data_IF_435770153866
#
_entry.id   IF_435770153866
#
_cell.length_a   1.000
_cell.length_b   1.000
_cell.length_c   1.000
_cell.angle_alpha   90.00
_cell.angle_beta   90.00
_cell.angle_gamma   90.00
#
_symmetry.space_group_name_H-M   'P 1'
#
loop_
_entity.id
_entity.type
_entity.pdbx_description
1 polymer ?
#
# COMPACT_ATOMS: atom_id res chain seq x y z
N UNK A 1 -16.51 23.06 13.83
CA UNK A 1 -17.51 23.39 12.54
C UNK A 1 -18.66 23.92 12.94
N UNK A 2 -19.09 25.29 12.17
CA UNK A 2 -20.28 25.54 12.94
C UNK A 2 -21.42 24.35 12.90
N UNK A 3 -21.76 23.87 12.08
CA UNK A 3 -22.70 23.22 10.96
C UNK A 3 -22.10 22.10 11.09
N UNK A 4 -21.22 21.48 12.02
CA UNK A 4 -20.83 20.35 12.28
C UNK A 4 -22.01 18.70 12.88
N UNK A 5 -22.65 19.61 13.77
CA UNK A 5 -23.59 18.31 14.33
C UNK A 5 -24.86 18.24 13.17
N UNK A 6 -25.22 18.89 12.40
CA UNK A 6 -26.40 19.01 10.83
C UNK A 6 -25.52 17.70 10.30
N UNK A 7 -24.22 18.40 9.66
CA UNK A 7 -23.37 17.63 8.39
C UNK A 7 -23.13 16.09 8.99
N UNK A 8 -22.80 16.15 10.15
CA UNK A 8 -22.70 14.54 10.62
C UNK A 8 -23.63 13.68 10.96
N UNK A 9 -24.87 14.26 11.37
CA UNK A 9 -26.48 13.76 11.26
C UNK A 9 -26.89 13.34 9.67
N UNK A 10 -26.66 14.12 8.80
CA UNK A 10 -26.55 13.93 7.38
C UNK A 10 -25.98 13.32 6.60
N UNK A 11 -25.03 13.12 7.24
CA UNK A 11 -23.93 11.95 6.37
C UNK A 11 -24.05 10.42 6.86
N UNK A 12 -24.76 10.26 7.57
CA UNK A 12 -25.32 8.88 8.76
C UNK A 12 -26.81 8.47 7.89
N UNK A 13 -27.01 9.16 7.15
CA UNK A 13 -28.59 9.17 6.22
C UNK A 13 -28.46 8.28 5.56
N UNK A 14 -29.16 7.04 5.16
CA UNK A 14 -29.21 6.08 4.12
C UNK A 14 -29.31 6.69 2.57
N UNK A 15 -30.26 7.68 2.58
CA UNK A 15 -30.26 8.73 1.34
C UNK A 15 -30.23 9.51 1.50
N UNK A 16 -29.34 10.99 0.60
CA UNK A 16 -30.03 12.23 0.88
C UNK A 16 -30.31 12.57 -0.71
N UNK A 17 -30.93 13.82 -1.01
CA UNK A 17 -31.72 14.49 -1.29
C UNK A 17 -31.32 16.29 -1.16
N UNK A 18 -31.38 16.98 -2.20
CA UNK A 18 -31.60 18.04 -2.25
C UNK A 18 -32.54 19.07 -1.58
N UNK A 19 -33.62 17.89 -1.11
CA UNK A 19 -34.55 18.93 -0.21
C UNK A 19 -34.87 18.47 0.92
N UNK A 20 -34.01 17.39 1.45
CA UNK A 20 -33.78 16.59 3.04
C UNK A 20 -32.45 17.37 3.47
N UNK A 21 -31.73 17.73 2.58
CA UNK A 21 -30.60 18.62 2.93
C UNK A 21 -31.43 20.10 3.48
N UNK A 22 -31.93 21.06 2.43
CA UNK A 22 -32.23 22.06 2.37
C UNK A 22 -33.59 22.30 3.66
N UNK A 23 -34.16 21.35 3.87
CA UNK A 23 -35.41 20.66 4.90
C UNK A 23 -34.57 20.92 6.51
N UNK A 24 -33.33 19.80 6.54
CA UNK A 24 -32.70 19.83 7.73
C UNK A 24 -31.83 20.86 7.92
N UNK A 25 -31.25 22.33 7.39
CA UNK A 25 -30.88 23.19 7.76
C UNK A 25 -31.69 24.24 8.32
N UNK A 26 -32.94 24.65 7.18
CA UNK A 26 -33.80 25.12 7.81
C UNK A 26 -35.20 24.75 9.06
N UNK A 27 -34.74 23.76 9.59
CA UNK A 27 -35.16 22.63 10.61
C UNK A 27 -34.84 23.27 11.60
N UNK A 28 -33.16 23.14 11.92
CA UNK A 28 -32.27 22.31 13.06
C UNK A 28 -31.30 24.02 13.46
N UNK A 29 -31.32 24.68 12.33
CA UNK A 29 -29.94 26.11 12.04
C UNK A 29 -30.87 27.13 11.84
N UNK A 30 -32.29 27.11 11.40
CA UNK A 30 -33.05 28.33 11.03
C UNK A 30 -32.24 28.93 9.77
N UNK A 31 -31.89 28.60 8.80
CA UNK A 31 -31.16 28.89 7.44
C UNK A 31 -31.42 28.21 6.40
N UNK A 32 -31.35 29.22 5.23
CA UNK A 32 -31.44 28.60 3.72
C UNK A 32 -30.22 28.22 3.51
N UNK A 33 -30.16 27.58 2.84
CA UNK A 33 -28.71 26.94 2.20
C UNK A 33 -28.79 26.71 0.75
N UNK A 34 -27.80 26.95 -0.02
CA UNK A 34 -27.90 26.52 -1.80
C UNK A 34 -27.11 25.51 -1.78
N UNK A 35 -27.65 24.15 -2.26
CA UNK A 35 -27.63 22.79 -2.55
C UNK A 35 -27.45 22.61 -3.87
N UNK A 36 -26.32 21.69 -4.49
CA UNK A 36 -26.14 21.43 -5.75
C UNK A 36 -25.38 20.13 -5.91
N UNK A 37 -26.52 19.56 -6.48
CA UNK A 37 -25.55 18.06 -7.17
C UNK A 37 -24.27 18.13 -7.28
N UNK A 38 -23.40 17.43 -7.04
CA UNK A 38 -21.90 16.99 -7.23
C UNK A 38 -21.24 16.04 -7.07
N UNK A 39 -20.55 15.40 -8.32
CA UNK A 39 -20.20 14.03 -8.33
C UNK A 39 -18.65 14.22 -7.73
N UNK A 40 -17.71 13.85 -6.67
CA UNK A 40 -16.46 13.95 -6.67
C UNK A 40 -15.82 12.31 -6.01
N UNK A 41 -15.79 11.41 -7.26
CA UNK A 41 -15.45 10.06 -6.99
C UNK A 41 -16.56 9.29 -7.21
N UNK A 42 -17.66 9.97 -5.95
CA UNK A 42 -18.79 9.83 -5.95
C UNK A 42 -20.00 10.33 -5.74
N UNK A 43 -20.99 10.30 -5.84
CA UNK A 43 -22.29 10.99 -5.76
C UNK A 43 -22.50 11.61 -4.96
N UNK A 44 -22.88 13.06 -4.41
CA UNK A 44 -22.91 13.52 -3.53
C UNK A 44 -23.49 14.97 -3.57
N UNK A 45 -23.31 16.02 -2.97
CA UNK A 45 -23.92 17.61 -2.73
C UNK A 45 -23.10 18.57 -1.98
N UNK A 46 -23.10 19.43 -2.99
CA UNK A 46 -22.41 20.57 -2.47
C UNK A 46 -23.02 21.63 -1.76
N UNK A 47 -22.77 21.56 -0.60
CA UNK A 47 -23.75 23.22 0.40
C UNK A 47 -23.35 24.36 0.79
N UNK A 48 -23.35 25.43 -0.31
CA UNK A 48 -23.06 27.14 0.53
C UNK A 48 -23.98 27.15 1.50
N UNK A 49 -22.71 27.42 2.46
CA UNK A 49 -22.99 28.09 4.07
C UNK A 49 -21.93 29.25 4.00
N UNK A 50 -22.59 30.18 5.11
CA UNK A 50 -21.65 31.17 5.51
C UNK A 50 -20.49 30.85 5.63
N UNK A 51 -19.99 29.32 6.30
CA UNK A 51 -18.97 28.85 6.96
C UNK A 51 -17.94 28.55 5.59
N UNK A 52 -18.32 28.76 4.65
CA UNK A 52 -17.76 27.71 3.50
C UNK A 52 -18.53 27.14 2.85
N UNK A 53 -17.99 26.56 1.04
CA UNK A 53 -18.66 25.29 0.95
C UNK A 53 -18.08 23.69 1.80
N UNK A 54 -19.56 23.03 2.02
CA UNK A 54 -19.42 21.52 2.32
C UNK A 54 -19.65 20.75 1.28
N UNK A 55 -19.17 19.52 1.75
CA UNK A 55 -19.45 18.60 0.73
C UNK A 55 -19.69 17.46 1.72
N UNK A 56 -21.17 16.11 1.11
CA UNK A 56 -21.56 15.61 1.71
C UNK A 56 -22.04 15.02 0.15
N UNK A 57 -21.73 12.89 1.02
CA UNK A 57 -22.06 12.66 0.10
C UNK A 57 -23.28 11.78 -0.07
N UNK A 58 -23.92 11.60 -1.29
CA UNK A 58 -25.50 10.86 -1.17
C UNK A 58 -25.77 9.93 -0.24
N UNK A 59 -24.86 8.85 0.10
CA UNK A 59 -25.26 7.90 0.89
C UNK A 59 -24.25 7.98 2.19
N UNK A 60 -24.24 7.13 3.12
CA UNK A 60 -22.71 7.14 4.17
C UNK A 60 -21.56 6.45 3.57
N UNK A 61 -20.60 6.88 3.96
CA UNK A 61 -19.50 6.12 3.59
C UNK A 61 -19.14 4.42 3.54
N UNK A 62 -19.90 3.95 4.61
CA UNK A 62 -19.76 2.61 4.62
C UNK A 62 -20.73 2.09 3.80
N UNK A 63 -21.86 2.65 3.17
CA UNK A 63 -22.45 2.00 1.97
C UNK A 63 -21.07 1.76 0.63
N UNK A 64 -20.78 2.73 0.68
CA UNK A 64 -20.10 3.13 -0.50
C UNK A 64 -18.44 1.53 -0.28
N UNK A 65 -18.54 1.28 0.92
CA UNK A 65 -17.50 0.24 1.50
C UNK A 65 -17.74 -0.79 1.06
N UNK A 66 -19.10 -0.86 1.39
CA UNK A 66 -19.68 -2.39 0.83
C UNK A 66 -20.10 -2.31 -0.41
N UNK A 67 -20.21 -1.75 -1.21
CA UNK A 67 -20.52 -1.87 -2.61
C UNK A 67 -19.70 -1.57 -4.08
N UNK A 68 -18.66 -0.66 -3.55
CA UNK A 68 -17.29 -0.40 -4.53
C UNK A 68 -16.06 -1.02 -4.01
N UNK A 69 -15.75 -1.64 -5.64
CA UNK A 69 -14.13 -1.99 -4.78
C UNK A 69 -13.31 -1.23 -5.21
N UNK A 70 -12.81 -1.39 -4.27
CA UNK A 70 -11.10 -0.48 -3.75
C UNK A 70 -9.54 -1.63 -3.22
N UNK A 71 -9.10 -0.95 -3.39
CA UNK A 71 -7.21 -1.74 -3.49
C UNK A 71 -7.93 -2.12 -2.52
N UNK A 72 -7.76 -1.03 -1.24
CA UNK A 72 -8.26 -1.22 0.14
C UNK A 72 -8.77 -3.21 0.42
N UNK A 73 -10.05 -2.85 -0.13
CA UNK A 73 -10.79 -4.03 0.11
C UNK A 73 -10.45 -5.42 -0.80
N UNK A 74 -9.62 -5.10 -1.51
CA UNK A 74 -8.34 -6.02 -2.13
C UNK A 74 -7.36 -6.58 -1.06
N UNK A 75 -6.66 -6.23 -0.57
CA UNK A 75 -5.42 -5.87 0.31
C UNK A 75 -6.12 -6.66 1.69
N UNK A 76 -7.01 -5.99 2.00
CA UNK A 76 -7.86 -6.92 3.19
C UNK A 76 -8.16 -8.74 2.78
N UNK A 77 -8.66 -8.43 1.47
CA UNK A 77 -8.78 -10.03 1.51
C UNK A 77 -7.26 -10.45 1.14
N UNK A 78 -6.49 -10.37 0.95
CA UNK A 78 -4.75 -10.78 0.98
C UNK A 78 -3.93 -11.18 2.14
N UNK A 79 -4.31 -10.62 3.18
CA UNK A 79 -3.94 -10.07 4.31
C UNK A 79 -3.64 -11.97 4.97
N UNK A 80 -4.81 -12.55 4.97
CA UNK A 80 -4.79 -14.37 5.31
C UNK A 80 -3.81 -14.92 4.01
N UNK A 81 -3.64 -14.58 3.29
CA UNK A 81 -2.45 -15.48 2.34
C UNK A 81 -0.62 -14.58 2.45
N UNK A 82 -0.72 -13.24 3.35
CA UNK A 82 0.13 -12.38 3.61
C UNK A 82 0.82 -11.76 2.31
N UNK A 83 -0.23 -11.36 1.02
CA UNK A 83 0.24 -10.96 -0.22
C UNK A 83 0.03 -9.68 -0.18
N UNK A 84 0.75 -8.81 -0.15
CA UNK A 84 0.85 -7.34 -0.59
C UNK A 84 0.57 -6.66 -1.92
N UNK A 85 -0.49 -5.83 -2.12
CA UNK A 85 -1.09 -5.21 -3.63
C UNK A 85 0.28 -5.01 -4.17
N UNK A 86 0.66 -5.72 -5.29
CA UNK A 86 1.56 -5.40 -6.27
C UNK A 86 1.23 -4.21 -7.14
N UNK A 87 2.08 -3.47 -7.58
CA UNK A 87 1.84 -2.41 -8.87
C UNK A 87 1.36 -2.21 -9.89
N UNK A 88 2.19 -3.27 -10.53
CA UNK A 88 2.53 -3.14 -11.89
C UNK A 88 1.56 -4.32 -12.59
N UNK A 89 0.91 -5.05 -11.91
CA UNK A 89 -0.64 -5.73 -12.28
C UNK A 89 -1.81 -4.60 -13.13
N UNK A 90 -1.86 -4.86 -14.33
CA UNK A 90 -2.30 -3.92 -15.11
C UNK A 90 -4.02 -3.98 -14.39
N UNK A 91 -4.63 -4.52 -14.27
CA UNK A 91 -6.26 -4.83 -13.31
C UNK A 91 -6.43 -5.02 -12.15
N UNK A 92 -7.33 -4.23 -11.55
CA UNK A 92 -7.42 -4.39 -10.25
C UNK A 92 -8.46 -6.22 -10.38
N UNK A 93 -9.36 -5.89 -11.21
CA UNK A 93 -10.00 -7.73 -11.39
C UNK A 93 -9.11 -8.86 -11.77
N UNK A 94 -8.28 -8.63 -12.44
CA UNK A 94 -7.00 -10.07 -12.54
C UNK A 94 -6.40 -9.95 -11.12
N UNK A 95 -6.15 -8.98 -10.34
CA UNK A 95 -5.86 -9.69 -8.80
C UNK A 95 -6.53 -10.10 -7.96
N UNK A 96 -7.96 -9.69 -7.91
CA UNK A 96 -9.12 -10.01 -7.53
C UNK A 96 -9.51 -11.13 -7.42
N UNK A 97 -9.28 -11.45 -9.26
CA UNK A 97 -9.71 -13.36 -9.38
C UNK A 97 -8.48 -14.43 -8.56
N UNK A 98 -7.12 -13.17 -8.55
CA UNK A 98 -6.16 -14.19 -8.01
C UNK A 98 -6.36 -14.65 -6.78
N UNK A 99 -6.58 -13.10 -6.62
CA UNK A 99 -6.36 -13.57 -4.78
C UNK A 99 -7.75 -14.67 -4.12
N UNK A 100 -9.21 -14.52 -5.06
CA UNK A 100 -9.90 -15.16 -4.73
C UNK A 100 -10.06 -17.01 -5.16
N UNK A 101 -8.67 -17.15 -6.25
CA UNK A 101 -8.53 -18.35 -6.29
C UNK A 101 -7.37 -19.07 -5.42
N UNK A 102 -6.53 -18.34 -5.13
CA UNK A 102 -5.60 -18.55 -3.54
C UNK A 102 -6.61 -18.89 -2.31
N UNK A 103 -7.63 -17.91 -2.15
CA UNK A 103 -8.39 -18.33 -1.16
C UNK A 103 -9.10 -19.84 -0.88
N UNK A 104 -9.46 -20.09 -1.99
CA UNK A 104 -10.19 -20.99 -2.52
C UNK A 104 -9.30 -22.89 -2.84
N UNK A 105 -7.91 -22.18 -2.56
CA UNK A 105 -7.19 -23.54 -2.77
C UNK A 105 -7.12 -24.60 -1.71
N UNK A 106 -6.67 -25.73 -1.37
CA UNK A 106 -6.54 -26.55 -0.48
C UNK A 106 -5.27 -26.30 0.59
N UNK A 107 -4.30 -25.88 0.63
CA UNK A 107 -3.41 -25.05 1.45
C UNK A 107 -3.30 -23.19 0.71
N UNK A 108 -4.18 -22.19 1.34
CA UNK A 108 -4.13 -20.84 0.17
C UNK A 108 -2.72 -20.03 0.59
N UNK A 109 -1.97 -20.29 1.84
CA UNK A 109 -0.37 -20.02 2.06
C UNK A 109 0.51 -20.53 0.84
N UNK A 110 0.63 -21.76 0.50
CA UNK A 110 1.11 -22.35 -0.87
C UNK A 110 1.06 -22.07 -1.94
N UNK A 111 -0.25 -21.86 -2.54
CA UNK A 111 -1.09 -21.32 -3.64
C UNK A 111 -0.15 -19.70 -3.49
N UNK A 112 -0.23 -19.12 -2.53
CA UNK A 112 -0.11 -17.39 -2.23
C UNK A 112 1.80 -17.54 -2.71
N UNK A 113 2.48 -18.17 -1.98
CA UNK A 113 3.83 -18.13 -2.46
C UNK A 113 4.11 -18.83 -3.46
N UNK A 114 3.93 -19.95 -4.06
CA UNK A 114 3.57 -20.42 -5.21
C UNK A 114 3.64 -18.98 -5.89
N UNK A 115 2.24 -18.51 -6.28
CA UNK A 115 2.01 -17.44 -7.05
C UNK A 115 3.19 -16.14 -7.11
N UNK A 116 3.52 -15.61 -6.04
CA UNK A 116 4.38 -14.92 -5.51
C UNK A 116 5.97 -15.07 -6.47
N UNK A 117 6.27 -16.46 -6.28
CA UNK A 117 7.40 -16.70 -6.89
C UNK A 117 7.16 -16.85 -8.72
N UNK A 118 6.13 -17.29 -9.21
CA UNK A 118 5.94 -16.89 -10.57
C UNK A 118 6.14 -15.19 -11.03
N UNK A 119 5.10 -14.83 -9.88
CA UNK A 119 4.93 -13.61 -9.78
C UNK A 119 6.26 -12.59 -9.97
N UNK A 120 7.66 -12.78 -9.26
CA UNK A 120 8.54 -12.88 -9.11
C UNK A 120 9.89 -13.16 -10.33
N UNK A 121 9.24 -12.73 -11.45
CA UNK A 121 10.26 -12.73 -12.51
C UNK A 121 11.33 -11.87 -13.25
N UNK A 122 12.93 -12.40 -13.32
CA UNK A 122 13.84 -11.56 -13.51
C UNK A 122 13.66 -10.59 -14.03
N UNK A 123 12.60 -10.32 -14.92
CA UNK A 123 12.57 -9.25 -16.09
C UNK A 123 11.55 -7.99 -15.18
N UNK A 124 10.83 -8.87 -14.25
CA UNK A 124 10.23 -7.64 -13.29
C UNK A 124 10.96 -6.82 -12.58
N UNK A 125 12.13 -7.89 -11.96
CA UNK A 125 12.98 -7.47 -10.44
C UNK A 125 13.91 -6.40 -11.65
N UNK A 126 14.26 -6.42 -12.52
CA UNK A 126 15.31 -5.80 -13.32
C UNK A 126 14.75 -4.37 -13.59
N UNK A 127 13.49 -4.34 -14.01
CA UNK A 127 12.65 -3.38 -15.06
C UNK A 127 12.36 -2.17 -12.89
N UNK A 128 12.09 -2.97 -12.37
CA UNK A 128 11.95 -2.17 -11.19
C UNK A 128 13.00 -1.43 -10.46
N UNK A 129 14.26 -2.13 -10.44
CA UNK A 129 15.71 -1.64 -10.56
C UNK A 129 15.95 -0.48 -11.04
N UNK A 130 15.91 -0.54 -12.28
CA UNK A 130 16.22 0.29 -13.03
C UNK A 130 15.42 1.29 -13.47
N UNK A 131 14.02 1.51 -13.11
CA UNK A 131 13.14 2.16 -13.72
C UNK A 131 12.59 3.22 -12.62
N UNK A 132 12.51 2.22 -11.20
CA UNK A 132 12.16 3.05 -10.23
C UNK A 132 12.85 2.69 -8.71
N UNK A 133 13.84 2.26 -9.03
CA UNK A 133 14.43 2.11 -7.19
C UNK A 133 15.93 2.58 -7.73
N UNK A 134 16.39 2.86 -8.94
CA UNK A 134 17.66 3.84 -9.37
C UNK A 134 17.41 5.17 -9.43
N UNK A 135 16.13 5.30 -9.99
CA UNK A 135 15.40 6.74 -10.07
C UNK A 135 15.12 7.41 -8.71
N UNK A 136 14.79 6.61 -7.42
CA UNK A 136 14.22 7.09 -6.27
C UNK A 136 15.34 7.91 -5.37
N UNK A 137 14.79 9.10 -5.20
CA UNK A 137 16.09 10.07 -4.16
C UNK A 137 15.33 9.11 -2.41
N UNK A 138 14.62 8.86 -2.52
CA UNK A 138 14.28 7.53 -0.86
C UNK A 138 15.11 6.54 -0.69
N UNK A 139 15.71 6.00 -1.89
CA UNK A 139 16.66 4.78 -2.09
C UNK A 139 17.60 4.66 -2.63
N UNK A 140 18.03 6.20 -2.62
CA UNK A 140 19.38 6.66 -3.80
C UNK A 140 20.77 5.61 -3.06
N UNK A 141 20.94 5.60 -1.77
CA UNK A 141 21.57 5.55 -0.75
C UNK A 141 22.24 4.36 -0.26
N UNK A 142 20.85 3.10 -1.01
CA UNK A 142 20.70 1.81 -0.45
C UNK A 142 20.99 0.95 -1.81
N UNK A 143 20.72 1.57 -3.09
CA UNK A 143 20.57 0.98 -4.78
C UNK A 143 21.91 -0.44 -4.56
N UNK A 144 22.84 -0.09 -4.60
CA UNK A 144 23.71 -1.14 -4.27
C UNK A 144 23.16 -2.50 -3.70
N UNK A 145 22.55 -1.68 -2.26
CA UNK A 145 22.06 -3.25 -0.81
C UNK A 145 20.73 -4.16 -1.97
N UNK A 146 20.34 -3.21 -2.78
CA UNK A 146 18.52 -3.61 -3.34
C UNK A 146 19.37 -4.25 -4.88
N UNK A 147 20.37 -4.00 -5.05
CA UNK A 147 20.91 -4.84 -6.26
C UNK A 147 21.37 -6.20 -5.87
N UNK A 148 22.42 -6.29 -4.66
CA UNK A 148 23.15 -7.56 -3.99
C UNK A 148 21.84 -8.32 -3.38
N UNK A 149 21.12 -8.14 -3.03
CA UNK A 149 19.68 -8.45 -2.12
C UNK A 149 18.78 -9.12 -3.79
N UNK A 150 18.83 -8.71 -4.68
CA UNK A 150 18.09 -9.66 -5.67
C UNK A 150 19.04 -10.45 -6.44
N UNK A 151 20.45 -10.17 -6.50
CA UNK A 151 21.24 -11.07 -7.16
C UNK A 151 21.30 -12.54 -6.24
N UNK A 152 21.16 -12.17 -4.78
CA UNK A 152 21.21 -13.29 -3.53
C UNK A 152 20.12 -13.78 -3.86
N UNK A 153 18.89 -13.40 -4.08
CA UNK A 153 17.84 -13.89 -3.96
C UNK A 153 17.86 -14.83 -5.45
N UNK A 154 18.79 -14.83 -6.50
CA UNK A 154 18.65 -15.76 -7.36
C UNK A 154 19.84 -16.40 -7.57
N UNK A 155 20.15 -16.33 -6.58
CA UNK A 155 21.58 -17.42 -6.24
C UNK A 155 20.98 -18.43 -5.44
N UNK A 156 20.24 -18.56 -4.94
CA UNK A 156 19.20 -19.03 -3.61
C UNK A 156 19.54 -18.67 -2.32
N UNK A 157 20.30 -17.98 -1.96
CA UNK A 157 20.85 -17.04 -0.88
C UNK A 157 19.44 -16.32 0.15
N UNK A 158 18.13 -17.35 -0.14
CA UNK A 158 17.08 -16.51 0.50
C UNK A 158 17.27 -15.52 1.80
N UNK A 159 17.96 -16.41 3.00
CA UNK A 159 18.63 -15.78 4.05
C UNK A 159 18.94 -14.35 4.21
N UNK A 160 19.97 -14.13 3.26
CA UNK A 160 20.77 -13.12 2.56
C UNK A 160 19.65 -11.84 2.09
N UNK A 161 19.35 -12.21 1.29
CA UNK A 161 18.75 -11.49 0.13
C UNK A 161 17.14 -10.86 1.20
N UNK A 162 16.74 -11.69 2.35
CA UNK A 162 15.19 -11.19 2.91
C UNK A 162 16.05 -10.69 3.95
N UNK A 163 17.22 -10.66 4.70
CA UNK A 163 17.74 -9.99 5.81
C UNK A 163 18.04 -8.52 5.25
N UNK A 164 19.18 -8.23 4.17
CA UNK A 164 19.35 -7.04 3.53
C UNK A 164 18.14 -6.24 3.28
N UNK A 165 17.29 -6.57 2.60
CA UNK A 165 16.31 -5.76 2.40
C UNK A 165 15.48 -5.20 3.77
N UNK A 166 15.54 -5.62 4.31
CA UNK A 166 14.43 -5.38 5.51
C UNK A 166 14.72 -3.50 6.08
N UNK A 167 15.85 -3.29 6.28
CA UNK A 167 16.64 -2.36 6.20
C UNK A 167 16.51 -1.05 5.60
N UNK A 168 16.36 -1.43 4.14
CA UNK A 168 16.61 -1.34 2.99
C UNK A 168 15.38 -0.71 2.97
N UNK A 169 13.98 -1.21 3.34
CA UNK A 169 12.36 -0.86 3.76
C UNK A 169 12.56 0.48 4.63
N UNK A 170 12.84 0.04 6.00
CA UNK A 170 12.73 0.73 6.76
C UNK A 170 13.43 2.32 6.23
N UNK A 171 14.36 1.96 6.26
CA UNK A 171 15.24 3.34 5.49
C UNK A 171 14.37 4.25 4.45
N UNK A 172 14.15 4.19 3.37
CA UNK A 172 13.19 4.06 2.70
C UNK A 172 11.94 4.81 2.84
N UNK A 173 11.32 4.01 3.54
CA UNK A 173 10.02 4.52 4.57
C UNK A 173 10.01 6.05 5.24
N UNK A 174 11.36 5.26 5.94
CA UNK A 174 11.75 7.12 6.83
C UNK A 174 12.06 7.96 5.66
N UNK A 175 12.76 7.92 4.65
CA UNK A 175 13.29 8.90 3.87
C UNK A 175 12.05 9.44 3.22
N UNK A 176 10.79 8.73 2.43
CA UNK A 176 10.26 9.41 1.76
C UNK A 176 9.03 9.88 3.00
N UNK A 177 8.74 9.28 3.96
CA UNK A 177 7.88 10.12 5.21
C UNK A 177 8.56 11.45 5.73
N UNK A 178 9.91 11.36 5.89
CA UNK A 178 10.43 12.82 6.26
C UNK A 178 10.79 13.56 4.98
N UNK A 179 10.59 13.20 3.48
CA UNK A 179 10.61 13.81 2.54
C UNK A 179 8.95 15.03 2.35
N UNK A 180 7.67 14.21 2.30
CA UNK A 180 6.70 14.47 2.36
C UNK A 180 6.15 15.24 4.04
N UNK A 181 6.88 15.13 4.74
CA UNK A 181 6.31 15.67 6.09
C UNK A 181 7.01 16.11 6.95
N UNK A 182 8.38 15.98 6.62
CA UNK A 182 9.01 17.20 7.73
C UNK A 182 9.14 16.67 8.52
N UNK A 183 9.36 15.36 8.72
CA UNK A 183 9.67 14.78 10.37
C UNK A 183 10.50 14.43 10.54
N UNK A 184 10.50 13.98 11.79
CA UNK A 184 12.10 13.38 12.44
C UNK A 184 12.69 12.40 11.72
N UNK A 185 14.12 12.86 11.33
CA UNK A 185 14.52 11.33 10.70
C UNK A 185 15.27 10.36 11.67
N UNK A 186 15.04 10.30 12.92
CA UNK A 186 15.49 9.46 14.21
C UNK A 186 14.55 7.77 14.34
N UNK A 187 13.45 7.97 13.65
CA UNK A 187 12.54 7.37 13.77
C UNK A 187 12.45 6.03 13.40
N UNK A 188 12.23 5.24 14.27
CA UNK A 188 12.02 3.63 14.21
C UNK A 188 11.12 2.76 14.55
N UNK A 189 10.08 3.59 15.07
CA UNK A 189 8.16 2.79 15.45
C UNK A 189 7.64 2.90 14.79
N UNK A 190 7.11 1.66 14.57
CA UNK A 190 6.28 0.67 13.83
C UNK A 190 5.00 1.70 13.96
N UNK A 191 4.05 2.04 15.26
CA UNK A 191 3.12 2.73 15.25
C UNK A 191 3.05 4.37 14.64
N UNK A 192 4.44 5.16 15.20
CA UNK A 192 4.81 6.06 14.23
C UNK A 192 4.66 6.10 12.82
N UNK A 193 4.94 5.26 11.68
CA UNK A 193 5.66 4.60 10.53
C UNK A 193 4.12 4.77 10.34
N UNK A 194 3.27 3.91 10.87
CA UNK A 194 1.36 3.85 10.09
C UNK A 194 0.86 5.13 10.55
N UNK A 195 1.24 5.97 11.42
CA UNK A 195 0.66 7.29 11.34
C UNK A 195 1.04 8.45 10.53
N UNK A 196 2.36 8.12 9.86
CA UNK A 196 2.78 9.14 8.92
C UNK A 196 2.40 8.95 7.68
N UNK A 197 2.08 7.16 7.25
CA UNK A 197 1.53 6.67 6.35
C UNK A 197 -0.21 7.53 6.12
N UNK A 198 -0.82 7.14 7.03
CA UNK A 198 -2.27 7.68 7.57
C UNK A 198 -2.26 9.56 7.23
N UNK A 199 -1.10 10.01 7.85
CA UNK A 199 -1.26 11.45 7.55
C UNK A 199 -1.09 11.50 6.17
N UNK A 200 0.14 10.87 5.78
CA UNK A 200 0.17 11.13 3.77
C UNK A 200 -1.21 11.19 3.17
N UNK A 201 -2.01 9.73 3.61
CA UNK A 201 -3.05 9.76 3.02
C UNK A 201 -4.36 10.76 3.09
N UNK A 202 -3.94 11.35 4.22
CA UNK A 202 -4.86 12.47 4.38
C UNK A 202 -4.19 13.58 3.50
N UNK A 203 -3.16 14.18 3.92
CA UNK A 203 -2.64 15.30 3.21
C UNK A 203 -2.40 15.24 2.00
N UNK A 204 -2.42 14.00 1.07
CA UNK A 204 -2.66 13.90 -0.20
C UNK A 204 -4.11 13.76 -0.68
N UNK A 205 -5.24 13.15 -0.15
CA UNK A 205 -6.86 13.01 -0.40
C UNK A 205 -7.37 14.76 -0.24
N UNK A 206 -6.83 14.79 0.67
CA UNK A 206 -7.22 17.13 1.11
C UNK A 206 -7.20 17.88 0.00
N UNK A 207 -6.15 17.33 -0.96
CA UNK A 207 -6.19 18.15 -1.96
C UNK A 207 -6.87 18.75 -2.84
N UNK A 208 -7.49 17.48 -3.39
CA UNK A 208 -9.08 17.20 -4.04
C UNK A 208 -9.98 18.35 -3.79
N UNK A 209 -9.87 18.54 -2.30
CA UNK A 209 -11.10 19.12 -1.35
C UNK A 209 -10.76 20.46 -1.07
N UNK A 210 -9.95 21.07 -1.12
CA UNK A 210 -9.12 22.48 -1.08
C UNK A 210 -10.02 23.39 -0.65
N UNK A 211 -11.20 23.66 -1.38
CA UNK A 211 -12.52 24.42 -1.52
C UNK A 211 -12.82 23.72 -0.65
N UNK A 212 -13.43 22.67 0.12
CA UNK A 212 -14.45 22.31 0.95
C UNK A 212 -13.69 22.04 2.27
N UNK A 213 -14.55 23.25 3.12
CA UNK A 213 -14.29 23.92 4.38
C UNK A 213 -14.64 22.41 5.82
N UNK A 214 -15.62 21.07 5.25
CA UNK A 214 -16.09 20.39 5.65
C UNK A 214 -16.39 19.43 4.61
N UNK A 215 -15.83 18.19 4.71
CA UNK A 215 -16.35 16.86 4.30
C UNK A 215 -16.23 15.67 5.43
N UNK A 216 -16.67 14.43 4.62
CA UNK A 216 -17.25 13.02 6.02
C UNK A 216 -15.81 12.55 6.09
N UNK A 217 -15.77 12.88 7.82
CA UNK A 217 -14.54 12.63 8.42
C UNK A 217 -13.57 14.08 9.30
N UNK A 218 -13.50 15.07 7.98
CA UNK A 218 -12.90 15.90 8.79
C UNK A 218 -12.54 16.55 10.20
N UNK A 219 -11.48 15.61 10.64
CA UNK A 219 -11.24 16.73 11.86
C UNK A 219 -12.37 16.19 13.65
N UNK A 220 -12.97 14.80 12.75
CA UNK A 220 -13.95 14.77 14.11
C UNK A 220 -14.12 12.61 14.04
N UNK A 221 -13.61 12.22 12.56
CA UNK A 221 -13.52 10.58 12.51
C UNK A 221 -12.33 10.51 11.39
N UNK A 222 -11.79 10.52 11.83
CA UNK A 222 -9.99 9.65 11.02
C UNK A 222 -10.44 8.73 10.11
N UNK A 223 -10.66 7.44 11.07
CA UNK A 223 -11.28 6.16 10.12
C UNK A 223 -12.39 7.05 8.70
N UNK A 224 -13.62 7.67 9.05
CA UNK A 224 -14.72 7.93 7.76
C UNK A 224 -14.26 8.49 7.45
N UNK A 225 -12.42 9.48 7.11
CA UNK A 225 -12.10 10.32 6.71
C UNK A 225 -11.45 9.57 5.52
N UNK A 226 -10.63 8.73 6.31
CA UNK A 226 -9.59 7.87 5.16
C UNK A 226 -10.43 7.33 4.15
N UNK A 227 -11.62 6.45 4.71
CA UNK A 227 -12.42 5.78 4.09
C UNK A 227 -13.02 6.87 2.73
N UNK A 228 -13.44 7.71 2.93
CA UNK A 228 -14.02 8.77 2.19
C UNK A 228 -12.83 9.12 1.60
N UNK A 229 -11.54 9.41 1.70
CA UNK A 229 -10.30 9.70 0.64
C UNK A 229 -10.10 8.79 -0.47
N UNK A 230 -10.11 7.62 0.42
CA UNK A 230 -10.08 6.42 -0.50
C UNK A 230 -10.85 6.48 -1.36
N UNK A 231 -11.86 6.61 -1.52
CA UNK A 231 -13.26 6.53 -2.24
C UNK A 231 -13.14 7.51 -3.47
N UNK A 232 -12.84 8.90 -3.38
CA UNK A 232 -12.23 10.01 -4.28
C UNK A 232 -10.84 9.84 -4.66
N UNK A 233 -9.90 9.26 -3.86
CA UNK A 233 -8.75 9.36 -4.37
C UNK A 233 -8.02 8.04 -4.42
N UNK A 234 -7.75 7.69 -5.98
CA UNK A 234 -7.10 5.88 -6.51
C UNK A 234 -5.41 6.04 -5.71
N UNK A 235 -4.76 7.30 -5.56
CA UNK A 235 -3.53 7.49 -4.95
C UNK A 235 -3.80 6.70 -3.38
N UNK A 236 -4.45 7.73 -2.42
CA UNK A 236 -4.89 7.14 -1.25
C UNK A 236 -5.37 6.05 -0.88
N UNK A 237 -6.28 5.41 -1.56
CA UNK A 237 -6.52 3.91 -1.72
C UNK A 237 -5.32 2.98 -1.57
N UNK A 238 -4.45 3.04 -2.95
CA UNK A 238 -3.27 2.35 -2.76
C UNK A 238 -2.61 2.25 -1.34
N UNK A 239 -1.98 3.56 -1.21
CA UNK A 239 -1.43 3.66 -0.03
C UNK A 239 -2.01 3.37 1.32
N UNK A 240 -3.27 3.35 1.65
CA UNK A 240 -4.13 2.61 2.32
C UNK A 240 -4.22 1.26 2.54
N UNK A 241 -4.18 0.75 1.53
CA UNK A 241 -4.00 -0.93 0.98
C UNK A 241 -2.78 -0.93 1.47
N UNK A 242 -1.41 -0.12 1.21
CA UNK A 242 -0.14 -0.66 1.69
C UNK A 242 -0.05 -0.50 3.65
N UNK A 243 -0.78 0.72 3.82
CA UNK A 243 -0.50 0.61 5.46
C UNK A 243 -1.83 -0.62 5.78
N UNK A 244 -2.45 -0.95 5.60
CA UNK A 244 -3.51 -2.10 6.08
C UNK A 244 -2.27 -3.30 6.32
N UNK A 245 -1.69 -3.68 4.95
CA UNK A 245 -0.87 -4.54 4.82
C UNK A 245 0.35 -4.49 5.69
N UNK A 246 1.43 -3.48 5.91
CA UNK A 246 2.19 -3.17 6.91
C UNK A 246 1.68 -3.02 8.32
N UNK A 247 0.80 -2.34 8.90
CA UNK A 247 0.42 -2.61 10.10
C UNK A 247 -0.21 -4.20 10.71
N UNK A 248 -0.73 -5.38 9.67
CA UNK A 248 -1.04 -6.16 10.21
C UNK A 248 -0.55 -7.45 9.55
N UNK A 249 0.25 -7.38 8.88
CA UNK A 249 1.27 -8.15 8.45
C UNK A 249 3.19 -8.14 9.11
N UNK A 250 3.46 -7.07 8.20
CA UNK A 250 5.16 -6.59 8.76
C UNK A 250 5.10 -5.80 9.93
N UNK A 251 4.33 -5.36 10.74
CA UNK A 251 4.70 -4.23 12.24
C UNK A 251 3.60 -5.14 12.77
N UNK A 252 3.26 -6.16 13.01
CA UNK A 252 1.80 -6.70 13.51
C UNK A 252 2.70 -6.94 15.45
N UNK A 253 1.89 -6.52 16.34
CA UNK A 253 2.84 -7.21 17.47
C UNK A 253 3.36 -8.71 17.80
N UNK A 254 4.51 -8.74 18.34
CA UNK A 254 5.17 -10.37 17.83
C UNK A 254 4.48 -10.95 19.29
N UNK A 255 3.61 -10.71 19.97
CA UNK A 255 2.59 -11.04 21.06
C UNK A 255 1.85 -11.89 20.60
N UNK A 256 2.12 -13.83 20.99
CA UNK A 256 1.43 -14.44 20.37
C UNK A 256 1.89 -15.63 19.03
N UNK A 257 1.32 -16.67 18.42
CA UNK A 257 1.32 -16.78 17.31
C UNK A 257 1.27 -15.88 15.86
N UNK A 258 2.37 -15.97 15.97
CA UNK A 258 2.96 -14.59 14.88
C UNK A 258 3.92 -15.37 13.65
N UNK A 259 3.23 -15.49 12.44
CA UNK A 259 4.40 -15.91 10.94
C UNK A 259 5.04 -15.67 11.14
N UNK A 260 6.36 -16.52 10.67
CA UNK A 260 8.23 -15.74 10.72
C UNK A 260 8.03 -14.52 9.82
N UNK A 261 7.15 -14.35 9.04
CA UNK A 261 7.17 -13.38 8.01
C UNK A 261 6.85 -11.68 8.88
N UNK A 262 7.59 -11.13 9.88
CA UNK A 262 7.33 -10.35 10.78
C UNK A 262 8.78 -9.35 11.17
N UNK A 263 8.53 -8.18 11.22
CA UNK A 263 9.78 -7.59 11.18
C UNK A 263 10.77 -8.08 12.59
N UNK A 264 9.81 -7.63 13.52
CA UNK A 264 10.40 -7.82 14.88
C UNK A 264 11.00 -9.37 14.86
N UNK A 265 10.11 -10.03 14.48
CA UNK A 265 10.87 -12.03 14.37
C UNK A 265 11.91 -12.01 14.01
N UNK A 266 12.17 -11.44 12.21
CA UNK A 266 13.06 -11.92 11.21
C UNK A 266 14.61 -10.41 11.79
N UNK A 267 14.36 -9.82 12.62
CA UNK A 267 14.98 -8.80 12.66
C UNK A 267 16.12 -9.15 14.32
N UNK A 268 15.12 -9.96 14.67
CA UNK A 268 15.69 -10.47 15.94
C UNK A 268 16.10 -11.82 16.21
N UNK A 269 16.04 -12.47 14.75
CA UNK A 269 16.07 -13.98 14.77
C UNK A 269 15.10 -15.02 15.76
N UNK A 270 14.14 -14.38 16.14
CA UNK A 270 13.67 -15.06 16.78
C UNK A 270 12.58 -16.49 16.82
N UNK A 271 12.17 -16.72 14.99
CA UNK A 271 11.92 -17.78 14.51
C UNK A 271 12.78 -17.61 13.26
N UNK A 272 13.25 -18.85 12.31
CA UNK A 272 14.23 -19.31 11.40
C UNK A 272 13.59 -19.49 10.20
N UNK A 273 11.96 -19.34 10.05
CA UNK A 273 11.18 -19.79 9.26
C UNK A 273 10.83 -18.56 7.94
N UNK A 274 11.74 -17.86 8.47
CA UNK A 274 11.74 -16.54 7.31
C UNK A 274 12.21 -16.62 5.98
N UNK A 275 13.19 -17.73 5.76
CA UNK A 275 13.91 -18.03 4.62
C UNK A 275 12.89 -18.62 3.41
N UNK A 276 11.54 -18.68 3.51
CA UNK A 276 10.99 -18.45 2.10
C UNK A 276 10.93 -17.54 0.97
N UNK A 277 11.15 -17.88 -0.14
CA UNK A 277 11.61 -17.24 -1.22
C UNK A 277 10.79 -16.17 -1.51
N UNK A 278 9.44 -16.67 -1.20
CA UNK A 278 8.30 -15.53 -1.28
C UNK A 278 8.21 -14.67 -0.52
N UNK A 279 9.33 -14.24 0.86
CA UNK A 279 9.08 -13.29 1.64
C UNK A 279 9.86 -12.19 0.93
N UNK A 280 11.35 -12.54 0.32
CA UNK A 280 11.78 -11.66 -0.28
C UNK A 280 11.06 -10.96 -1.28
N UNK A 281 9.89 -11.81 -2.40
CA UNK A 281 8.99 -10.95 -2.78
C UNK A 281 8.31 -10.06 -2.58
N UNK A 282 7.38 -10.39 -1.36
CA UNK A 282 6.61 -10.01 -0.04
C UNK A 282 7.18 -8.38 -0.14
N UNK A 283 8.56 -7.99 0.51
CA UNK A 283 9.44 -6.81 0.73
C UNK A 283 9.86 -6.31 -0.36
N UNK A 284 10.20 -6.86 -1.42
CA UNK A 284 10.62 -6.11 -3.18
C UNK A 284 8.80 -5.64 -3.62
N UNK A 285 7.77 -6.26 -3.16
CA UNK A 285 6.66 -5.36 -3.40
C UNK A 285 6.76 -4.14 -2.77
N UNK A 286 6.91 -4.10 -1.01
CA UNK A 286 6.64 -3.59 -0.23
C UNK A 286 7.75 -1.91 -0.53
N UNK A 287 8.98 -2.36 -0.89
CA UNK A 287 9.64 -1.05 -2.12
C UNK A 287 9.05 -0.62 -3.25
N UNK A 288 8.28 -0.93 -3.74
CA UNK A 288 7.26 -0.79 -4.94
C UNK A 288 6.45 0.52 -4.75
N UNK A 289 6.02 0.30 -2.99
CA UNK A 289 4.79 1.32 -2.86
C UNK A 289 5.87 2.34 -1.66
N UNK A 290 6.64 2.48 -1.44
CA UNK A 290 7.79 3.03 -0.83
C UNK A 290 8.05 4.35 -2.67
N UNK A 291 8.29 3.30 -3.54
CA UNK A 291 8.50 4.17 -4.81
C UNK A 291 7.20 5.02 -5.24
N UNK A 292 6.37 4.32 -5.02
CA UNK A 292 4.86 4.57 -5.59
C UNK A 292 4.31 5.60 -4.65
N UNK A 293 4.72 5.72 -3.55
CA UNK A 293 4.73 7.04 -2.87
C UNK A 293 5.56 8.85 -3.37
N UNK A 294 6.43 8.17 -3.55
CA UNK A 294 7.86 8.46 -4.25
C UNK A 294 7.23 9.74 -5.66
N UNK A 295 6.91 8.68 -6.28
CA UNK A 295 6.38 9.33 -7.56
C UNK A 295 5.16 10.57 -7.58
N UNK A 296 4.36 10.80 -6.53
CA UNK A 296 3.46 11.26 -6.55
C UNK A 296 3.96 13.02 -6.75
N UNK A 297 5.37 13.22 -5.74
CA UNK A 297 5.69 14.31 -5.73
C UNK A 297 7.24 14.55 -6.78
N UNK A 298 7.95 13.05 -6.81
CA UNK A 298 9.32 13.40 -7.57
C UNK A 298 8.60 12.71 -8.76
N UNK A 299 9.11 13.51 -10.11
CA UNK A 299 8.81 13.42 -11.20
C UNK A 299 10.04 12.10 -11.77
N UNK A 300 10.68 12.10 -11.35
CA UNK A 300 11.99 11.19 -11.74
C UNK A 300 11.61 9.75 -11.92
N UNK A 301 10.79 9.45 -10.50
CA UNK A 301 10.22 8.15 -10.00
C UNK A 301 8.86 8.02 -11.47
N UNK A 302 9.04 6.67 -12.24
CA UNK A 302 7.63 7.09 -13.14
C UNK A 302 6.17 6.58 -11.97
N UNK A 303 5.21 7.10 -12.33
CA UNK A 303 4.09 6.87 -11.22
C UNK A 303 3.27 5.68 -11.82
N UNK A 304 3.26 5.45 -13.48
CA UNK A 304 3.17 3.78 -13.99
C UNK A 304 3.98 3.10 -14.56
N UNK A 305 3.88 1.74 -14.91
CA UNK A 305 4.18 0.59 -15.13
C UNK A 305 4.64 1.04 -16.88
N UNK A 306 6.25 1.13 -16.63
CA UNK A 306 6.82 1.41 -18.32
C UNK A 306 7.33 0.78 -18.84
N UNK A 307 6.76 -0.48 -18.80
CA UNK A 307 7.37 -1.78 -19.41
C UNK A 307 8.71 -1.82 -19.29
N UNK A 308 8.94 -3.46 -19.81
CA UNK A 308 10.02 -4.11 -19.93
C UNK A 308 11.02 -3.58 -21.38
N UNK A 309 11.95 -3.16 -21.29
CA UNK A 309 12.44 -2.80 -22.56
C UNK A 309 14.07 -3.38 -22.84
N UNK A 310 14.95 -3.48 -23.54
CA UNK A 310 16.01 -4.02 -24.06
C UNK A 310 17.34 -4.39 -22.72
N UNK A 311 17.33 -2.97 -21.60
CA UNK A 311 18.37 -2.46 -20.43
C UNK A 311 17.70 -3.55 -19.61
N UNK A 312 16.52 -3.38 -19.61
CA UNK A 312 15.77 -4.55 -18.23
C UNK A 312 16.26 -5.83 -18.95
N UNK A 313 16.16 -6.22 -19.99
CA UNK A 313 16.45 -7.78 -20.70
C UNK A 313 17.69 -8.06 -20.12
N UNK A 314 18.93 -6.86 -20.69
CA UNK A 314 20.02 -7.37 -20.15
C UNK A 314 20.57 -7.92 -19.00
N UNK A 315 19.65 -6.94 -17.96
CA UNK A 315 20.08 -7.20 -16.34
C UNK A 315 19.15 -8.26 -15.86
N UNK A 316 18.13 -9.07 -16.53
CA UNK A 316 17.27 -9.94 -16.48
C UNK A 316 17.75 -10.87 -16.80
N UNK A 317 18.90 -10.82 -17.94
CA UNK A 317 19.94 -11.98 -18.98
C UNK A 317 20.80 -12.19 -17.80
N UNK A 318 21.26 -11.30 -16.94
CA UNK A 318 22.40 -11.22 -15.88
C UNK A 318 21.78 -12.20 -14.89
N UNK A 319 20.59 -12.23 -13.99
CA UNK A 319 20.03 -12.61 -12.97
C UNK A 319 19.59 -13.85 -13.68
N UNK A 320 19.06 -14.62 -14.61
CA UNK A 320 18.97 -15.47 -15.49
C UNK A 320 20.04 -16.54 -15.53
N UNK A 321 21.24 -15.99 -16.09
CA UNK A 321 22.82 -16.58 -16.25
C UNK A 321 22.97 -17.09 -14.69
N UNK A 322 23.36 -16.13 -13.54
CA UNK A 322 23.55 -16.37 -12.18
C UNK A 322 22.80 -17.30 -11.81
N UNK A 323 21.34 -17.65 -11.94
CA UNK A 323 20.22 -18.39 -11.22
C UNK A 323 20.41 -19.77 -11.94
N UNK A 324 20.70 -20.15 -13.31
CA UNK A 324 21.26 -21.38 -13.99
C UNK A 324 22.08 -21.52 -13.75
N UNK A 325 23.42 -21.21 -13.68
CA UNK A 325 24.39 -21.25 -13.61
C UNK A 325 24.99 -21.74 -12.14
N UNK A 326 24.43 -21.32 -10.93
CA UNK A 326 25.44 -21.06 -9.76
C UNK A 326 23.34 -21.34 -8.45
N UNK A 327 22.74 -20.80 -8.85
CA UNK A 327 21.52 -20.56 -7.76
C UNK A 327 20.52 -22.08 -7.77
N UNK A 328 20.36 -22.28 -8.97
CA UNK A 328 19.66 -24.04 -9.59
C UNK A 328 20.48 -25.32 -8.58
N UNK A 329 21.70 -24.77 -8.61
CA UNK A 329 22.61 -26.25 -8.59
C UNK A 329 22.97 -26.23 -7.24
N UNK A 330 23.21 -25.22 -6.43
CA UNK A 330 23.76 -24.55 -5.23
C UNK A 330 23.15 -25.30 -4.15
N UNK A 331 21.21 -24.97 -3.91
CA UNK A 331 20.92 -26.20 -3.25
C UNK A 331 20.84 -27.97 -3.16
N UNK A 332 21.32 -28.43 -4.14
CA UNK A 332 21.75 -30.08 -4.01
C UNK A 332 22.98 -29.82 -3.68
N UNK A 333 23.88 -29.39 -4.13
CA UNK A 333 25.30 -29.16 -4.02
C UNK A 333 25.83 -28.80 -2.06
N UNK A 334 24.64 -27.53 -1.92
CA UNK A 334 24.80 -27.72 -0.11
C UNK A 334 24.41 -28.77 0.43
N UNK A 335 23.46 -29.51 -0.16
CA UNK A 335 22.95 -30.75 0.88
C UNK A 335 23.45 -31.87 0.89
N UNK A 336 24.36 -31.89 -0.22
CA UNK A 336 25.63 -32.99 -0.63
C UNK A 336 26.88 -32.81 0.50
N UNK A 337 27.00 -31.68 0.84
CA UNK A 337 28.34 -30.86 1.57
C UNK A 337 27.60 -30.99 2.91
N UNK A 338 26.76 -31.58 3.11
CA UNK A 338 25.76 -31.42 4.64
C UNK A 338 25.06 -30.52 5.12
N UNK A 339 25.27 -29.41 4.49
CA UNK A 339 24.83 -28.38 4.89
C UNK A 339 22.84 -28.19 4.44
N UNK A 340 22.39 -28.50 5.67
CA UNK A 340 21.16 -28.70 5.97
C UNK A 340 20.31 -27.66 6.23
N UNK A 341 19.25 -27.38 5.72
CA UNK A 341 17.89 -26.27 5.77
C UNK A 341 18.04 -25.03 4.77
N UNK A 342 18.35 -25.17 3.64
CA UNK A 342 18.23 -24.95 2.41
C UNK A 342 17.08 -25.92 1.52
#
# INVERSE_FOLDING_TARGET
>A
MKYEKILRKLSSNPKLTEELIVAAFNKYENKDVDVCAKTIGKPGFEIATDAGLCFITERPISYYNERWGRVTGAQERALPLLLPVPLHIIGEGQLNQAIFEMNNAENPKDAADSWLNEFFAPEIAATYFNKFFSASDSLKDYRLIVFEAIEAYYLGMDHVAIMSLIPVFEAGLRNIQNSLLCVDSGNVSGEKFERYLRDIIIQWGRRKLEIYVWHPGKDYNQPVEIDFLTHICPQSDVINGFRIYFKNILYKPSYGDVNGFNRHIIMHLLKNDFNNPSNFARIFICLTHITFIESLENKNVPFFWRGIDDKDLEVAAYFNGISRMLGDPRRPILRSLGVNGY
#
